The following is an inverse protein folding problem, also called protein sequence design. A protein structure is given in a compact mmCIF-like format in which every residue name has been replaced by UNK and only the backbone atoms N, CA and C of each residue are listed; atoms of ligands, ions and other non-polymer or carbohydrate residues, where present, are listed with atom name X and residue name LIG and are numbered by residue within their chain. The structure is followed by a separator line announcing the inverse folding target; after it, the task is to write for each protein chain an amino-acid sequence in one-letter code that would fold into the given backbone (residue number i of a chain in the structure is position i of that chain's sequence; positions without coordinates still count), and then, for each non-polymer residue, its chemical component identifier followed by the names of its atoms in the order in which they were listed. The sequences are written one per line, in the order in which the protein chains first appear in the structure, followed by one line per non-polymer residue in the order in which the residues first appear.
data_IF_525776216044
#
_entry.id   IF_525776216044
#
_cell.length_a   1.000
_cell.length_b   1.000
_cell.length_c   1.000
_cell.angle_alpha   90.00
_cell.angle_beta   90.00
_cell.angle_gamma   90.00
#
_symmetry.space_group_name_H-M   'P 1'
#
loop_
_entity.id
_entity.type
_entity.pdbx_description
1 polymer ?
#
# COMPACT_ATOMS: atom_id res chain seq x y z
N UNK A 1 7.08 14.83 -4.13
CA UNK A 1 6.00 14.29 -4.74
C UNK A 1 4.61 14.95 -3.95
N UNK A 2 3.96 15.51 -4.88
CA UNK A 2 2.88 16.50 -4.20
C UNK A 2 1.81 15.31 -4.03
N UNK A 3 0.77 15.96 -2.82
CA UNK A 3 -0.41 15.12 -2.52
C UNK A 3 -1.54 15.33 -3.35
N UNK A 4 -1.87 14.42 -4.14
CA UNK A 4 -2.87 14.58 -5.48
C UNK A 4 -4.62 15.65 -4.55
N UNK A 5 -4.62 15.37 -3.69
CA UNK A 5 -6.19 16.06 -3.41
C UNK A 5 -5.24 17.24 -2.32
N UNK A 6 -4.05 17.82 -1.58
CA UNK A 6 -4.18 19.22 -1.48
C UNK A 6 -3.21 19.77 -1.95
N UNK A 7 -2.66 19.47 -3.17
CA UNK A 7 -1.95 20.28 -4.19
C UNK A 7 -0.51 21.11 -3.51
N UNK A 8 -0.79 20.65 -2.42
CA UNK A 8 0.64 20.96 -1.00
C UNK A 8 1.25 19.37 -1.02
N UNK A 9 2.68 19.46 -0.82
CA UNK A 9 3.48 19.11 0.17
C UNK A 9 2.96 18.69 1.32
N UNK A 10 3.00 17.12 1.52
CA UNK A 10 2.79 17.36 3.57
C UNK A 10 3.67 17.95 4.32
N UNK A 11 4.93 18.07 3.97
CA UNK A 11 5.60 19.34 4.96
C UNK A 11 4.83 21.02 4.43
N UNK A 12 4.69 21.15 3.39
CA UNK A 12 3.96 22.26 3.90
C UNK A 12 3.09 22.91 4.11
N UNK A 13 2.04 21.93 4.05
CA UNK A 13 0.53 21.33 4.72
C UNK A 13 0.88 21.39 6.63
N UNK A 14 1.76 20.90 6.94
CA UNK A 14 2.38 20.63 7.84
C UNK A 14 3.06 21.95 9.09
N UNK A 15 3.82 22.34 8.06
CA UNK A 15 4.73 23.30 8.80
C UNK A 15 4.75 24.93 8.03
N UNK A 16 3.57 25.13 7.04
CA UNK A 16 3.44 26.55 6.32
C UNK A 16 4.57 26.71 5.32
N UNK A 17 5.62 25.65 5.42
CA UNK A 17 6.88 25.75 4.22
C UNK A 17 7.25 24.60 3.93
N UNK A 18 8.08 24.78 2.70
CA UNK A 18 8.56 23.43 1.94
C UNK A 18 9.87 23.52 2.55
N UNK A 19 10.92 22.83 3.72
CA UNK A 19 12.40 22.82 3.51
C UNK A 19 12.88 22.42 2.60
N UNK A 20 13.89 23.59 2.12
CA UNK A 20 14.66 23.21 1.01
C UNK A 20 15.37 22.54 2.06
N UNK A 21 15.70 21.09 1.54
CA UNK A 21 16.40 20.25 1.63
C UNK A 21 18.32 21.22 0.87
N UNK A 22 18.90 21.21 2.30
CA UNK A 22 20.20 21.90 1.63
C UNK A 22 21.31 20.70 1.16
N UNK A 23 20.86 20.29 -0.05
CA UNK A 23 21.49 19.91 -0.56
C UNK A 23 22.21 21.11 -1.15
N UNK A 24 23.02 21.98 -1.27
CA UNK A 24 23.70 23.07 -1.77
C UNK A 24 23.72 21.73 -3.10
N UNK A 25 23.17 23.18 -3.63
CA UNK A 25 23.70 22.40 -5.78
C UNK A 25 25.08 21.89 -5.78
N UNK A 26 25.37 20.93 -5.80
CA UNK A 26 26.39 20.72 -6.34
C UNK A 26 27.22 21.36 -7.16
N UNK A 27 28.18 21.98 -7.04
CA UNK A 27 28.74 22.71 -8.52
C UNK A 27 29.40 21.83 -8.53
N UNK A 28 29.62 21.83 -10.36
CA UNK A 28 30.26 20.82 -10.80
C UNK A 28 31.40 20.34 -10.26
N UNK A 29 31.39 19.13 -9.26
CA UNK A 29 32.69 18.64 -8.88
C UNK A 29 34.41 18.50 -9.48
N UNK A 30 34.58 18.66 -9.46
CA UNK A 30 35.60 18.55 -10.49
C UNK A 30 36.78 17.65 -10.10
N UNK A 31 35.82 16.73 -9.08
CA UNK A 31 37.01 15.08 -8.65
C UNK A 31 35.76 14.43 -9.35
N UNK A 32 36.48 13.34 -10.29
CA UNK A 32 36.01 12.27 -10.81
C UNK A 32 35.16 10.81 -10.13
N UNK A 33 36.12 10.76 -9.06
CA UNK A 33 35.55 9.77 -7.57
C UNK A 33 34.05 10.50 -7.64
N UNK A 34 33.52 11.56 -7.28
CA UNK A 34 32.09 12.05 -6.95
C UNK A 34 31.54 11.89 -8.23
N UNK A 35 31.50 12.87 -9.28
CA UNK A 35 31.08 12.52 -10.13
C UNK A 35 30.43 11.01 -10.51
N UNK A 36 31.05 10.30 -10.42
CA UNK A 36 31.05 8.66 -10.60
C UNK A 36 30.01 8.13 -10.14
N UNK A 37 30.17 8.26 -8.73
CA UNK A 37 29.50 7.88 -7.65
C UNK A 37 28.17 8.22 -7.63
N UNK A 38 28.05 9.67 -7.83
CA UNK A 38 26.60 10.16 -8.03
C UNK A 38 25.86 9.49 -9.36
N UNK A 39 26.53 9.16 -10.66
CA UNK A 39 25.96 8.33 -11.48
C UNK A 39 25.50 6.74 -11.41
N UNK A 40 26.69 6.61 -10.59
CA UNK A 40 25.78 4.54 -10.29
C UNK A 40 24.79 4.78 -9.08
N UNK A 41 24.53 5.97 -8.50
CA UNK A 41 23.40 5.81 -7.17
C UNK A 41 22.44 6.27 -8.24
N UNK A 42 22.72 7.14 -9.27
CA UNK A 42 21.61 7.64 -10.10
C UNK A 42 20.96 6.72 -10.84
N UNK A 43 21.91 5.54 -11.51
CA UNK A 43 21.56 4.86 -12.46
C UNK A 43 20.90 3.22 -11.69
N UNK A 44 21.10 3.29 -10.43
CA UNK A 44 20.57 2.17 -9.72
C UNK A 44 19.14 3.09 -8.91
N UNK A 45 19.19 3.77 -8.67
CA UNK A 45 17.88 4.15 -8.44
C UNK A 45 16.74 4.21 -9.29
N UNK A 46 17.45 4.72 -10.66
CA UNK A 46 16.56 4.17 -12.16
C UNK A 46 16.18 2.88 -12.07
N UNK A 47 17.27 1.85 -12.29
CA UNK A 47 16.74 0.17 -12.18
C UNK A 47 15.61 -0.02 -11.14
N UNK A 48 16.02 0.43 -9.76
CA UNK A 48 15.07 -0.28 -8.53
C UNK A 48 13.93 0.35 -9.13
N UNK A 49 13.38 1.66 -9.35
CA UNK A 49 12.30 2.33 -9.90
C UNK A 49 11.63 1.68 -11.01
N UNK A 50 12.78 0.97 -12.46
CA UNK A 50 11.94 -0.21 -13.29
C UNK A 50 11.55 -1.16 -12.49
N UNK A 51 12.63 -1.63 -11.90
CA UNK A 51 12.42 -3.40 -11.13
C UNK A 51 11.04 -3.46 -10.84
N UNK A 52 10.94 -2.22 -9.48
CA UNK A 52 9.89 -1.99 -8.69
C UNK A 52 8.04 -1.79 -9.49
N UNK A 53 8.46 -1.18 -10.89
CA UNK A 53 7.21 -0.67 -11.80
C UNK A 53 6.97 -2.02 -12.64
N UNK A 54 7.81 -3.05 -12.87
CA UNK A 54 7.90 -4.28 -13.21
C UNK A 54 6.76 -5.23 -12.28
N UNK A 55 7.64 -5.35 -10.91
CA UNK A 55 6.90 -6.45 -9.89
C UNK A 55 5.63 -5.73 -9.43
N UNK A 56 5.01 -4.46 -9.51
CA UNK A 56 3.74 -3.73 -9.41
C UNK A 56 2.92 -4.08 -10.33
N UNK A 57 3.35 -4.32 -11.91
CA UNK A 57 2.68 -4.65 -12.80
C UNK A 57 2.06 -6.37 -12.80
N UNK A 58 3.14 -7.34 -12.50
CA UNK A 58 3.37 -8.21 -12.18
C UNK A 58 2.21 -8.63 -11.29
N UNK A 59 2.22 -8.39 -9.73
CA UNK A 59 1.45 -8.30 -8.68
C UNK A 59 -0.29 -7.70 -9.02
N UNK A 60 -0.07 -6.74 -10.23
CA UNK A 60 -1.42 -6.49 -10.57
C UNK A 60 -1.89 -7.59 -11.59
N UNK A 61 -1.19 -8.07 -13.02
CA UNK A 61 -1.74 -8.93 -13.16
C UNK A 61 -1.69 -10.73 -12.53
N UNK A 62 -1.49 -10.54 -11.21
CA UNK A 62 -2.10 -11.73 -10.39
C UNK A 62 -3.42 -11.50 -9.61
N UNK A 63 -3.97 -10.86 -9.60
CA UNK A 63 -4.88 -10.28 -9.29
C UNK A 63 -6.28 -10.78 -10.59
N UNK A 64 -6.21 -11.77 -10.70
CA UNK A 64 -7.25 -12.07 -11.70
C UNK A 64 -8.66 -11.88 -10.96
N UNK A 65 -8.50 -12.42 -9.65
CA UNK A 65 -9.99 -12.59 -8.89
C UNK A 65 -10.97 -11.41 -8.99
N UNK A 66 -11.65 -11.12 -9.60
CA UNK A 66 -12.82 -10.10 -9.32
C UNK A 66 -13.08 -10.15 -7.85
N UNK A 67 -13.30 -8.89 -7.60
CA UNK A 67 -13.73 -8.44 -5.93
C UNK A 67 -14.76 -9.23 -5.68
N UNK A 68 -14.49 -9.91 -4.94
CA UNK A 68 -16.46 -10.54 -4.45
C UNK A 68 -17.01 -9.52 -4.25
N UNK A 69 -18.30 -9.22 -5.27
CA UNK A 69 -19.02 -8.23 -4.69
C UNK A 69 -20.43 -9.16 -3.42
N UNK A 70 -20.93 -8.28 -2.97
CA UNK A 70 -21.60 -8.87 -1.73
C UNK A 70 -23.02 -8.63 -2.21
N UNK A 71 -24.22 -9.03 -1.84
CA UNK A 71 -25.45 -8.44 -2.02
C UNK A 71 -26.05 -8.51 -0.55
N UNK A 72 -26.81 -7.49 -0.60
CA UNK A 72 -27.65 -7.59 1.15
C UNK A 72 -28.57 -9.06 1.01
N UNK A 73 -28.73 -9.93 2.26
CA UNK A 73 -29.83 -11.30 1.60
C UNK A 73 -28.24 -12.46 1.57
N UNK A 74 -27.03 -11.78 0.77
CA UNK A 74 -26.44 -12.98 0.90
C UNK A 74 -25.81 -13.47 1.99
N UNK A 75 -25.91 -15.08 1.51
CA UNK A 75 -24.93 -16.30 3.27
C UNK A 75 -23.92 -16.44 3.23
N UNK A 76 -23.01 -15.79 3.99
CA UNK A 76 -22.13 -16.08 4.31
C UNK A 76 -21.35 -16.88 5.48
N UNK A 77 -20.33 -17.21 5.10
CA UNK A 77 -19.54 -17.74 6.54
C UNK A 77 -18.37 -16.70 7.30
N UNK A 78 -18.47 -16.43 8.57
CA UNK A 78 -17.42 -15.90 9.21
C UNK A 78 -16.28 -16.61 9.46
N UNK A 79 -15.29 -15.76 9.56
CA UNK A 79 -14.07 -16.71 9.84
C UNK A 79 -14.12 -16.53 11.44
N UNK A 80 -13.65 -17.75 12.22
CA UNK A 80 -13.81 -17.54 13.62
C UNK A 80 -12.15 -16.29 14.61
N UNK A 81 -11.63 -16.47 13.50
CA UNK A 81 -10.19 -15.42 14.10
C UNK A 81 -10.75 -14.24 15.30
N UNK A 82 -11.30 -14.02 14.63
CA UNK A 82 -11.53 -12.40 15.79
C UNK A 82 -13.37 -12.39 16.36
N UNK A 83 -13.75 -13.90 16.13
CA UNK A 83 -15.50 -13.73 17.05
C UNK A 83 -15.13 -13.92 18.42
N UNK A 84 -15.49 -13.46 19.41
CA UNK A 84 -16.05 -13.64 20.64
C UNK A 84 -17.16 -15.05 20.78
N UNK A 85 -16.01 -16.18 20.57
CA UNK A 85 -17.07 -17.52 21.10
C UNK A 85 -17.26 -17.90 22.37
N UNK A 86 -18.75 -18.08 22.84
CA UNK A 86 -18.85 -19.14 24.26
C UNK A 86 -18.06 -20.44 24.30
N UNK A 87 -16.88 -20.83 23.15
CA UNK A 87 -16.31 -22.18 23.41
C UNK A 87 -15.02 -21.82 24.33
N UNK A 88 -15.01 -22.64 25.42
CA UNK A 88 -13.49 -22.43 26.64
C UNK A 88 -12.43 -22.65 25.74
N UNK A 89 -12.16 -23.33 24.77
CA UNK A 89 -10.98 -23.55 24.09
C UNK A 89 -11.16 -23.22 22.78
N UNK A 90 -9.99 -22.24 22.58
CA UNK A 90 -10.21 -21.82 20.28
C UNK A 90 -9.59 -23.08 19.67
N UNK A 91 -9.36 -24.50 20.40
CA UNK A 91 -8.65 -25.47 19.32
C UNK A 91 -10.06 -26.02 19.31
N UNK A 92 -11.03 -26.49 19.88
CA UNK A 92 -12.31 -26.90 20.05
C UNK A 92 -13.18 -26.30 19.05
N UNK A 93 -13.17 -25.05 19.20
CA UNK A 93 -14.24 -24.31 18.06
C UNK A 93 -14.20 -24.43 17.10
N UNK A 94 -15.33 -24.00 16.20
CA UNK A 94 -15.21 -24.22 14.40
C UNK A 94 -14.24 -22.87 13.87
N UNK A 95 -13.78 -23.84 12.75
CA UNK A 95 -13.10 -22.27 12.23
C UNK A 95 -13.59 -21.11 11.24
N UNK A 96 -15.33 -21.69 11.25
CA UNK A 96 -16.09 -20.90 10.72
C UNK A 96 -17.31 -20.69 11.32
N UNK A 97 -18.55 -20.22 11.14
CA UNK A 97 -19.49 -19.89 12.09
C UNK A 97 -20.31 -19.52 10.54
N UNK A 98 -21.80 -20.04 10.86
CA UNK A 98 -23.07 -19.89 10.30
C UNK A 98 -22.67 -19.86 8.81
N UNK A 99 -23.68 -19.97 8.35
CA UNK A 99 -24.03 -19.12 6.76
C UNK A 99 -25.41 -18.06 7.95
N UNK A 100 -24.48 -16.30 7.94
CA UNK A 100 -25.62 -15.91 8.32
C UNK A 100 -25.48 -14.57 6.92
N UNK A 101 -26.91 -14.05 6.75
CA UNK A 101 -27.76 -13.36 5.96
C UNK A 101 -26.78 -11.54 5.98
N UNK A 102 -26.33 -10.83 4.89
CA UNK A 102 -25.55 -9.24 5.21
C UNK A 102 -26.85 -8.98 5.38
N UNK A 103 -27.08 -8.04 6.41
CA UNK A 103 -27.90 -7.13 6.66
C UNK A 103 -27.83 -5.85 5.84
N UNK A 104 -26.32 -5.01 5.81
CA UNK A 104 -25.91 -3.96 4.89
C UNK A 104 -25.08 -4.12 4.49
N UNK A 105 -24.41 -3.18 3.03
CA UNK A 105 -23.23 -3.00 2.87
C UNK A 105 -23.17 -1.83 2.96
N UNK A 106 -21.50 -1.57 3.71
CA UNK A 106 -21.11 -0.15 4.69
C UNK A 106 -20.47 0.47 2.87
N UNK A 107 -19.59 -0.21 2.40
CA UNK A 107 -18.96 0.08 1.26
C UNK A 107 -18.72 -1.12 0.26
N UNK A 108 -17.91 -1.28 -0.84
CA UNK A 108 -17.31 -2.44 -1.47
C UNK A 108 -16.31 -2.60 -1.05
N UNK A 109 -15.79 -4.00 -1.32
CA UNK A 109 -14.68 -4.43 -0.66
C UNK A 109 -13.98 -4.14 -2.13
N UNK A 110 -12.95 -3.03 -1.73
CA UNK A 110 -11.49 -3.13 -3.12
C UNK A 110 -10.68 -4.25 -2.00
N UNK A 111 -10.10 -4.98 -2.88
CA UNK A 111 -8.95 -6.15 -2.65
C UNK A 111 -8.02 -5.08 -3.47
#
# INVERSE_FOLDING_TARGET
MLQASLKTTPFQALMGFTPCAHVASSAANDIPAITHHLNNLTWLCSDLQALHCLAAQHMASQIDKAPLTYQVGDKVWLDATNLKTSHLATKLASKRYGPFSIMQILSPVKN
#
